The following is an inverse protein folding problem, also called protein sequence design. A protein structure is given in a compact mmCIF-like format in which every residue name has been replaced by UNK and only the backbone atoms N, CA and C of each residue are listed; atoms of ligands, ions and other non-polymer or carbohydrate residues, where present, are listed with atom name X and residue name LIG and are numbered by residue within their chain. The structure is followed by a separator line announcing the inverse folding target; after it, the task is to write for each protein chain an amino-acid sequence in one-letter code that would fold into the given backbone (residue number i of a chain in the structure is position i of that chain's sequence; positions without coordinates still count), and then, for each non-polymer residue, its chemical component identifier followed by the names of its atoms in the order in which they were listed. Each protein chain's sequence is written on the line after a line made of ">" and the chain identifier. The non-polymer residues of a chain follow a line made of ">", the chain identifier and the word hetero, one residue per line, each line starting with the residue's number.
data_IF_418002039675
#
_entry.id   IF_418002039675
#
_cell.length_a   1.000
_cell.length_b   1.000
_cell.length_c   1.000
_cell.angle_alpha   90.00
_cell.angle_beta   90.00
_cell.angle_gamma   90.00
#
_symmetry.space_group_name_H-M   'P 1'
#
loop_
_entity.id
_entity.type
_entity.pdbx_description
1 polymer ?
#
# COMPACT_ATOMS: atom_id res chain seq x y z
N UNK A 1 9.29 16.05 -13.40
CA UNK A 1 8.78 15.65 -11.61
C UNK A 1 8.84 17.22 -10.97
N UNK A 2 8.26 17.76 -10.06
CA UNK A 2 8.35 17.90 -9.18
C UNK A 2 9.06 18.29 -7.73
N UNK A 3 10.23 19.18 -7.87
CA UNK A 3 11.16 18.73 -6.44
C UNK A 3 10.16 18.90 -5.17
N UNK A 4 10.83 17.95 -4.68
CA UNK A 4 9.77 17.37 -3.20
C UNK A 4 11.02 18.19 -2.28
N UNK A 5 10.09 19.05 -1.15
CA UNK A 5 11.11 19.07 0.46
C UNK A 5 10.93 18.22 0.94
N UNK A 6 12.03 18.32 2.03
CA UNK A 6 12.74 16.96 2.89
C UNK A 6 11.15 16.57 3.77
N UNK A 7 10.47 17.79 4.10
CA UNK A 7 9.20 17.44 4.76
C UNK A 7 8.23 16.55 4.24
N UNK A 8 7.69 16.68 2.69
CA UNK A 8 7.01 16.13 1.62
C UNK A 8 7.74 14.79 1.56
N UNK A 9 8.67 14.40 1.07
CA UNK A 9 9.79 13.39 0.99
C UNK A 9 9.66 12.12 2.30
N UNK A 10 9.78 13.02 4.13
CA UNK A 10 9.19 12.19 5.25
C UNK A 10 7.65 11.99 5.14
N UNK A 11 7.07 12.73 4.28
CA UNK A 11 5.28 12.16 4.70
C UNK A 11 5.32 11.33 3.61
N UNK A 12 6.29 11.40 2.39
CA UNK A 12 5.62 9.82 1.39
C UNK A 12 6.72 9.10 1.77
N UNK A 13 7.47 8.90 2.24
CA UNK A 13 8.80 8.18 3.21
C UNK A 13 7.70 6.83 4.20
N UNK A 14 6.66 7.91 4.71
CA UNK A 14 5.67 7.41 5.92
C UNK A 14 4.63 6.92 5.42
N UNK A 15 4.00 7.36 4.33
CA UNK A 15 3.21 6.81 3.84
C UNK A 15 2.94 5.78 2.97
N UNK A 16 4.83 5.57 2.68
CA UNK A 16 5.18 4.13 1.64
C UNK A 16 5.12 2.66 2.66
N UNK A 17 5.36 3.41 4.19
CA UNK A 17 6.03 2.26 4.95
C UNK A 17 4.43 1.81 5.41
N UNK A 18 3.26 2.55 5.44
CA UNK A 18 2.19 2.29 6.00
C UNK A 18 1.19 1.59 5.05
N UNK A 19 1.43 1.97 3.89
CA UNK A 19 1.16 1.52 2.67
C UNK A 19 1.38 -0.41 2.39
N UNK A 20 2.71 -0.49 2.45
CA UNK A 20 3.37 -1.07 2.42
C UNK A 20 3.02 -2.64 3.46
N UNK A 21 2.61 -2.23 4.61
CA UNK A 21 2.63 -3.06 5.66
C UNK A 21 1.00 -3.47 5.54
N UNK A 22 0.35 -2.23 5.33
CA UNK A 22 -1.30 -2.85 5.28
C UNK A 22 -1.38 -3.75 3.77
N UNK A 23 -0.79 -3.92 2.82
CA UNK A 23 -1.30 -4.75 1.95
C UNK A 23 -0.52 -5.67 2.14
N UNK A 24 0.36 -6.31 2.71
CA UNK A 24 1.19 -7.44 3.47
C UNK A 24 -0.13 -7.96 4.41
N UNK A 25 -0.45 -7.26 5.12
CA UNK A 25 -1.16 -7.87 6.28
C UNK A 25 -2.61 -8.90 5.78
N UNK A 26 -3.20 -7.65 4.39
CA UNK A 26 -4.61 -7.78 3.74
C UNK A 26 -4.09 -9.01 3.42
N UNK A 27 -2.80 -9.03 2.56
CA UNK A 27 -2.59 -10.46 1.62
C UNK A 27 -2.57 -11.54 2.25
N UNK A 28 -1.74 -11.81 3.72
CA UNK A 28 -1.63 -12.48 4.64
C UNK A 28 -3.12 -12.89 4.81
N UNK A 29 -3.67 -11.81 5.43
CA UNK A 29 -5.26 -12.85 5.63
C UNK A 29 -6.38 -13.11 5.11
N UNK A 30 -6.00 -12.55 3.44
CA UNK A 30 -7.34 -13.35 2.76
C UNK A 30 -6.55 -15.03 2.34
N UNK A 31 -5.73 -14.77 3.15
CA UNK A 31 -4.90 -16.43 2.32
C UNK A 31 -5.36 -17.52 3.54
N UNK A 32 -5.69 -16.57 4.75
CA UNK A 32 -5.72 -17.44 5.95
C UNK A 32 -7.46 -17.90 6.12
N UNK A 33 -8.31 -16.34 5.93
CA UNK A 33 -9.92 -16.83 6.01
C UNK A 33 -10.47 -18.09 5.40
N UNK A 34 -11.63 -18.61 5.71
CA UNK A 34 -12.27 -19.49 5.03
C UNK A 34 -13.19 -19.24 4.51
N UNK A 35 -14.06 -18.34 4.67
CA UNK A 35 -14.45 -17.26 3.89
C UNK A 35 -14.47 -16.56 2.87
N UNK A 36 -15.34 -16.70 1.46
CA UNK A 36 -14.82 -16.71 0.37
C UNK A 36 -15.10 -15.13 -0.21
N UNK A 37 -15.97 -14.24 0.49
CA UNK A 37 -16.53 -13.11 0.23
C UNK A 37 -15.57 -12.35 0.67
N UNK A 38 -15.12 -12.41 2.28
CA UNK A 38 -13.79 -11.85 3.27
C UNK A 38 -12.60 -12.10 2.07
N UNK A 39 -12.66 -13.23 1.96
CA UNK A 39 -10.81 -13.28 1.47
C UNK A 39 -11.04 -12.53 0.05
N UNK A 40 -12.38 -12.16 -0.94
CA UNK A 40 -12.37 -11.46 -1.95
C UNK A 40 -12.19 -10.34 -1.64
N UNK A 41 -12.84 -9.66 -0.30
CA UNK A 41 -12.70 -8.54 0.20
C UNK A 41 -11.27 -8.05 0.88
N UNK A 42 -10.73 -8.75 0.92
CA UNK A 42 -9.31 -8.57 1.82
C UNK A 42 -8.23 -8.55 0.52
N UNK A 43 -8.34 -8.89 -0.74
CA UNK A 43 -7.28 -9.40 -1.81
C UNK A 43 -7.25 -7.85 -2.68
N UNK A 44 -8.82 -7.67 -2.55
CA UNK A 44 -9.52 -5.87 -2.91
C UNK A 44 -8.68 -5.13 -2.23
N UNK A 45 -8.34 -5.42 -1.24
CA UNK A 45 -7.95 -4.31 -0.17
C UNK A 45 -6.10 -4.34 -0.40
N UNK A 46 -5.43 -5.81 -0.41
CA UNK A 46 -4.78 -5.75 -0.56
C UNK A 46 -4.00 -4.75 -1.95
N UNK A 47 -4.71 -5.27 -2.74
CA UNK A 47 -4.56 -4.65 -4.29
C UNK A 47 -4.51 -3.26 -4.29
N UNK A 48 -5.17 -2.46 -3.71
CA UNK A 48 -5.83 -0.72 -3.57
C UNK A 48 -4.93 -0.58 -2.66
N UNK A 49 -3.96 -1.06 -1.32
CA UNK A 49 -3.18 -0.62 -1.10
C UNK A 49 -1.81 -0.63 -1.69
N UNK A 50 -1.46 -2.01 -2.27
CA UNK A 50 -0.13 -1.69 -3.26
C UNK A 50 -0.35 -0.65 -4.79
N UNK A 51 -1.61 -0.33 -5.23
CA UNK A 51 -1.79 0.62 -6.01
C UNK A 51 -1.45 2.13 -5.48
N UNK A 52 -2.11 2.00 -4.12
CA UNK A 52 -1.53 3.55 -3.64
C UNK A 52 0.27 3.93 -3.34
N UNK A 53 0.56 2.36 -3.06
CA UNK A 53 2.07 2.08 -2.69
C UNK A 53 2.87 2.46 -3.62
N UNK A 54 2.72 1.91 -5.10
CA UNK A 54 3.57 2.20 -6.31
C UNK A 54 3.11 3.99 -6.87
N UNK A 55 1.70 4.97 -6.78
CA UNK A 55 1.89 6.03 -6.68
C UNK A 55 2.60 6.69 -6.11
N UNK A 56 2.89 6.03 -5.10
CA UNK A 56 3.61 7.01 -4.18
C UNK A 56 4.83 7.02 -4.41
N UNK A 57 5.61 5.69 -4.54
CA UNK A 57 7.16 5.65 -5.11
C UNK A 57 7.10 6.29 -6.52
N UNK A 58 6.03 6.30 -7.90
CA UNK A 58 6.51 7.33 -8.68
C UNK A 58 6.56 8.46 -8.20
N UNK A 59 6.40 8.88 -6.87
CA UNK A 59 6.23 10.63 -6.85
C UNK A 59 7.76 10.60 -6.61
N UNK A 60 8.51 9.80 -5.99
CA UNK A 60 10.02 9.93 -5.94
C UNK A 60 10.79 9.41 -6.94
N UNK A 61 10.17 9.08 -7.85
CA UNK A 61 11.51 8.94 -9.22
C UNK A 61 11.55 7.36 -9.10
N UNK A 62 10.89 6.55 -8.91
CA UNK A 62 11.21 5.31 -8.67
C UNK A 62 10.47 4.49 -9.86
#
# INVERSE_FOLDING_TARGET
>A
MTELTSKELGLISDALTAEGLLCKKARAYSKTVTDVDLSSTLTKIADEHEQRYNALLGLIGG
#
